data_IF_504847976717
#
_entry.id   IF_504847976717
#
_cell.length_a   1.000
_cell.length_b   1.000
_cell.length_c   1.000
_cell.angle_alpha   90.00
_cell.angle_beta   90.00
_cell.angle_gamma   90.00
#
_symmetry.space_group_name_H-M   'P 1'
#
loop_
_entity.id
_entity.type
_entity.pdbx_description
1 polymer ?
#
# COMPACT_ATOMS: atom_id res chain seq x y z
N UNK A 1 -22.92 -0.55 -19.69
CA UNK A 1 -21.48 -0.13 -19.58
C UNK A 1 -21.52 0.38 -18.10
N UNK A 2 -20.99 -0.10 -17.12
CA UNK A 2 -20.56 1.10 -15.94
C UNK A 2 -19.40 1.67 -16.61
N UNK A 3 -19.21 2.90 -16.01
CA UNK A 3 -18.52 3.99 -16.71
C UNK A 3 -17.20 3.70 -15.57
N UNK A 4 -15.67 3.47 -15.76
CA UNK A 4 -14.83 3.17 -15.28
C UNK A 4 -14.43 4.55 -14.53
N UNK A 5 -13.70 4.58 -13.45
CA UNK A 5 -13.16 5.54 -12.84
C UNK A 5 -12.07 5.80 -13.17
N UNK A 6 -11.17 4.80 -13.58
CA UNK A 6 -9.86 4.53 -14.07
C UNK A 6 -9.22 4.20 -15.69
N UNK A 7 -8.51 5.00 -15.72
CA UNK A 7 -8.06 5.53 -17.86
C UNK A 7 -7.23 4.00 -17.61
N UNK A 8 -6.42 3.70 -17.14
CA UNK A 8 -5.65 2.28 -17.51
C UNK A 8 -6.55 0.92 -16.81
N UNK A 9 -6.76 -0.12 -17.97
CA UNK A 9 -6.80 -1.09 -18.50
C UNK A 9 -6.79 -1.94 -17.06
N UNK A 10 -5.70 -2.05 -16.69
CA UNK A 10 -5.21 -3.07 -15.00
C UNK A 10 -5.61 -2.51 -13.53
N UNK A 11 -5.73 -1.03 -13.84
CA UNK A 11 -6.32 -0.64 -12.68
C UNK A 11 -8.18 -0.77 -12.67
N UNK A 12 -8.70 -0.58 -14.20
CA UNK A 12 -10.18 -0.95 -14.18
C UNK A 12 -10.44 -2.20 -13.71
N UNK A 13 -9.47 -3.08 -13.91
CA UNK A 13 -9.75 -5.05 -13.80
C UNK A 13 -9.52 -4.78 -12.29
N UNK A 14 -8.77 -4.06 -11.03
CA UNK A 14 -8.06 -4.03 -9.90
C UNK A 14 -10.15 -3.22 -9.29
N UNK A 15 -10.89 -2.53 -10.20
CA UNK A 15 -11.71 -1.87 -9.52
C UNK A 15 -12.89 -2.88 -9.28
N UNK A 16 -13.06 -3.72 -10.48
CA UNK A 16 -14.10 -5.08 -10.26
C UNK A 16 -13.50 -6.23 -9.32
N UNK A 17 -12.73 -6.04 -9.10
CA UNK A 17 -11.73 -7.02 -7.75
C UNK A 17 -12.53 -6.43 -6.53
N UNK A 18 -11.94 -4.81 -6.31
CA UNK A 18 -12.15 -4.53 -5.02
C UNK A 18 -14.00 -4.15 -4.71
N UNK A 19 -14.73 -3.90 -6.00
CA UNK A 19 -16.29 -3.77 -6.00
C UNK A 19 -16.76 -5.04 -5.42
N UNK A 20 -16.09 -6.51 -5.98
CA UNK A 20 -16.66 -7.88 -5.78
C UNK A 20 -16.48 -7.80 -4.31
N UNK A 21 -15.24 -7.32 -3.30
CA UNK A 21 -15.04 -7.55 -2.23
C UNK A 21 -16.29 -7.57 -1.21
N UNK A 22 -16.33 -7.75 0.16
CA UNK A 22 -17.05 -7.52 1.47
C UNK A 22 -16.39 -6.83 2.59
N UNK A 23 -16.42 -5.72 2.48
CA UNK A 23 -16.05 -4.27 2.48
C UNK A 23 -16.29 -4.66 4.07
N UNK A 24 -17.62 -5.19 4.71
CA UNK A 24 -18.21 -5.29 6.41
C UNK A 24 -17.12 -6.39 6.78
N UNK A 25 -17.21 -7.33 6.12
CA UNK A 25 -15.95 -8.78 6.53
C UNK A 25 -14.98 -7.98 7.05
N UNK A 26 -14.27 -7.89 5.53
CA UNK A 26 -12.85 -7.34 5.77
C UNK A 26 -12.78 -5.81 6.75
N UNK A 27 -13.08 -4.66 7.45
CA UNK A 27 -13.57 -4.34 8.17
C UNK A 27 -13.77 -4.69 9.76
N UNK A 28 -14.57 -5.28 9.80
CA UNK A 28 -14.73 -6.36 11.19
C UNK A 28 -13.36 -6.66 11.56
N UNK A 29 -12.45 -7.22 11.00
CA UNK A 29 -11.37 -7.65 10.76
C UNK A 29 -10.12 -7.37 10.59
N UNK A 30 -10.12 -5.79 10.63
CA UNK A 30 -9.04 -4.57 10.56
C UNK A 30 -8.26 -5.42 9.08
N UNK A 31 -8.82 -5.70 8.09
CA UNK A 31 -7.98 -5.78 7.34
C UNK A 31 -8.45 -4.43 5.63
N UNK A 32 -7.51 -3.89 5.52
CA UNK A 32 -7.66 -2.79 5.09
C UNK A 32 -6.72 -2.42 3.61
N UNK A 33 -7.84 -2.07 3.00
CA UNK A 33 -6.80 -2.19 1.09
C UNK A 33 -5.67 -1.17 1.24
N UNK A 34 -4.57 -1.57 0.54
CA UNK A 34 -3.34 -0.68 1.09
C UNK A 34 -2.22 -0.79 -0.01
N UNK A 35 -0.92 -1.21 0.76
CA UNK A 35 0.17 -0.87 -0.59
C UNK A 35 -0.10 0.35 -1.71
N UNK A 36 0.94 0.21 -2.62
CA UNK A 36 0.87 1.00 -3.62
C UNK A 36 0.05 1.31 -4.42
N UNK A 37 -0.78 -0.18 -5.25
CA UNK A 37 -1.81 0.19 -5.76
C UNK A 37 -3.15 1.02 -5.15
N UNK A 38 -3.33 0.88 -3.67
CA UNK A 38 -3.97 1.82 -3.01
C UNK A 38 -3.93 3.25 -3.53
N UNK A 39 -2.33 3.46 -3.20
CA UNK A 39 -1.73 5.08 -3.35
C UNK A 39 -2.32 5.57 -4.66
N UNK A 40 -2.12 4.90 -5.92
CA UNK A 40 -2.03 5.56 -7.35
C UNK A 40 -3.52 5.24 -7.59
N UNK A 41 -4.41 4.52 -7.20
CA UNK A 41 -5.83 4.76 -8.11
C UNK A 41 -6.23 6.34 -7.09
N UNK A 42 -5.76 6.68 -5.81
CA UNK A 42 -6.21 7.18 -5.19
C UNK A 42 -5.49 9.06 -5.53
N UNK A 43 -4.57 8.80 -6.29
CA UNK A 43 -3.60 10.18 -6.69
C UNK A 43 -3.28 10.19 -8.27
N UNK A 44 -4.39 9.96 -8.63
CA UNK A 44 -4.33 10.46 -10.43
C UNK A 44 -3.52 9.00 -11.22
N UNK A 45 -3.92 8.05 -10.64
CA UNK A 45 -2.98 6.94 -11.32
C UNK A 45 -1.75 7.12 -12.34
N UNK A 46 -0.79 8.24 -11.24
CA UNK A 46 0.46 8.40 -12.15
C UNK A 46 1.80 7.09 -12.13
N UNK A 47 1.20 5.78 -12.26
CA UNK A 47 2.19 5.37 -12.61
C UNK A 47 1.10 3.92 -13.11
N UNK A 48 1.74 2.05 -13.31
CA UNK A 48 1.33 1.40 -13.28
C UNK A 48 1.02 0.64 -11.73
N UNK A 49 0.27 -0.32 -11.72
CA UNK A 49 0.01 -0.84 -10.30
C UNK A 49 -0.61 -2.06 -10.80
N UNK A 50 -0.05 -3.28 -10.25
CA UNK A 50 -0.73 -4.41 -10.97
C UNK A 50 -1.13 -5.54 -9.66
N UNK A 51 -1.39 -5.34 -8.13
CA UNK A 51 -1.57 -6.06 -7.53
C UNK A 51 -2.98 -5.24 -6.48
N UNK A 52 -3.79 -6.28 -5.74
CA UNK A 52 -4.77 -6.40 -5.11
C UNK A 52 -4.01 -6.21 -3.61
N UNK A 53 -3.71 -6.18 -2.89
CA UNK A 53 -3.11 -5.80 -1.51
C UNK A 53 -3.83 -5.04 -0.50
N UNK A 54 -4.36 -6.11 0.59
CA UNK A 54 -4.86 -5.93 1.60
C UNK A 54 -3.91 -5.92 2.93
N UNK A 55 -4.01 -5.43 3.92
CA UNK A 55 -3.27 -5.14 4.91
C UNK A 55 -3.94 -5.63 6.39
N UNK A 56 -3.61 -6.58 7.27
CA UNK A 56 -4.49 -7.00 8.53
C UNK A 56 -3.38 -7.17 9.48
N UNK A 57 -3.89 -6.20 10.62
CA UNK A 57 -2.68 -6.17 11.73
C UNK A 57 -3.34 -6.38 13.02
N UNK A 58 -4.65 -7.27 12.99
CA UNK A 58 -5.23 -8.29 13.97
C UNK A 58 -5.16 -9.86 14.09
N UNK A 59 -4.33 -10.58 15.03
CA UNK A 59 -4.06 -11.42 14.98
C UNK A 59 -5.39 -12.10 14.73
N UNK A 60 -6.50 -11.75 15.38
CA UNK A 60 -7.70 -12.30 15.41
C UNK A 60 -8.48 -12.55 13.81
N UNK A 61 -8.40 -11.22 13.67
CA UNK A 61 -8.54 -11.01 12.65
C UNK A 61 -8.02 -11.81 10.97
N UNK A 62 -6.63 -12.04 11.22
CA UNK A 62 -6.26 -12.88 10.11
C UNK A 62 -6.56 -14.30 10.55
N UNK A 63 -6.94 -15.04 11.52
CA UNK A 63 -7.36 -15.89 12.14
C UNK A 63 -8.71 -16.09 10.98
N UNK A 64 -9.34 -15.51 11.95
CA UNK A 64 -10.92 -15.63 11.10
C UNK A 64 -10.70 -15.54 9.65
N UNK A 65 -9.85 -14.84 8.73
CA UNK A 65 -10.38 -14.53 7.55
C UNK A 65 -9.16 -16.13 6.56
N UNK A 66 -8.35 -16.18 7.16
CA UNK A 66 -7.89 -17.60 6.90
C UNK A 66 -8.43 -19.01 7.21
N UNK A 67 -9.21 -18.90 8.64
CA UNK A 67 -10.56 -20.06 8.45
C UNK A 67 -11.12 -19.89 7.58
N UNK A 68 -12.20 -19.12 7.06
CA UNK A 68 -12.98 -18.50 6.46
C UNK A 68 -12.56 -19.19 4.80
N UNK A 69 -11.24 -18.50 4.31
CA UNK A 69 -10.51 -18.76 3.04
C UNK A 69 -10.12 -20.45 2.98
N UNK A 70 -9.86 -20.94 3.82
CA UNK A 70 -9.32 -22.33 4.13
C UNK A 70 -10.79 -23.27 3.97
N UNK A 71 -11.78 -23.13 4.56
CA UNK A 71 -13.11 -23.52 4.68
C UNK A 71 -14.07 -23.69 3.44
N UNK A 72 -14.18 -22.34 3.01
CA UNK A 72 -14.84 -22.41 2.01
C UNK A 72 -14.23 -21.65 0.85
N UNK A 73 -12.73 -21.45 0.28
CA UNK A 73 -12.43 -20.41 -0.63
C UNK A 73 -12.18 -18.95 -0.70
N UNK A 74 -11.82 -18.44 -1.52
CA UNK A 74 -11.35 -17.05 -1.06
C UNK A 74 -12.85 -16.50 -1.59
N UNK A 75 -13.75 -16.68 -2.42
CA UNK A 75 -15.36 -16.52 -2.35
C UNK A 75 -16.12 -16.32 -1.14
N UNK A 76 -15.68 -16.92 -0.19
CA UNK A 76 -16.19 -16.54 1.24
C UNK A 76 -15.91 -14.95 1.82
N UNK A 77 -14.89 -14.35 1.11
CA UNK A 77 -14.05 -13.15 1.54
C UNK A 77 -15.04 -11.96 0.03
N UNK A 78 -15.84 -12.46 -0.41
CA UNK A 78 -16.74 -11.39 -1.59
C UNK A 78 -18.22 -11.24 -1.33
N UNK A 79 -18.49 -10.43 -2.22
CA UNK A 79 -19.82 -10.42 -2.12
C UNK A 79 -20.48 -11.07 -3.39
N UNK A 80 -19.18 -10.65 -4.69
CA UNK A 80 -19.81 -11.37 -5.78
C UNK A 80 -18.67 -12.14 -6.25
N UNK A 81 -18.33 -13.52 -6.63
CA UNK A 81 -17.26 -14.24 -6.98
C UNK A 81 -16.96 -13.89 -8.35
N UNK A 82 -15.22 -14.27 -8.16
CA UNK A 82 -15.19 -13.87 -9.50
C UNK A 82 -13.90 -15.48 -9.60
N UNK A 83 -13.88 -15.49 -11.05
CA UNK A 83 -13.22 -16.37 -11.83
C UNK A 83 -11.42 -16.16 -10.82
N UNK A 84 -10.99 -17.74 -10.76
CA UNK A 84 -9.91 -17.89 -10.51
C UNK A 84 -8.63 -18.44 -11.50
N UNK A 85 -7.69 -17.45 -11.53
CA UNK A 85 -6.31 -17.69 -12.16
C UNK A 85 -5.84 -18.91 -11.55
N UNK A 86 -5.32 -18.47 -10.26
CA UNK A 86 -4.97 -19.06 -9.28
C UNK A 86 -5.59 -19.36 -8.53
N UNK A 87 -5.41 -20.74 -7.57
CA UNK A 87 -6.17 -21.07 -6.34
C UNK A 87 -5.11 -20.71 -4.82
N UNK A 88 -6.08 -19.84 -3.81
CA UNK A 88 -5.66 -19.41 -2.83
C UNK A 88 -4.49 -20.42 -1.95
N UNK A 89 -3.40 -19.49 -2.03
CA UNK A 89 -2.16 -20.20 -1.27
C UNK A 89 -2.44 -19.28 0.21
N UNK A 90 -2.09 -20.39 1.49
CA UNK A 90 -2.36 -19.88 2.58
C UNK A 90 -1.33 -19.97 3.81
N UNK A 91 -0.31 -19.10 4.14
CA UNK A 91 0.53 -19.15 5.49
C UNK A 91 0.08 -18.65 6.38
N UNK A 92 0.92 -18.34 7.58
CA UNK A 92 1.40 -17.58 8.41
C UNK A 92 1.34 -16.17 8.25
N UNK A 93 1.98 -15.34 7.09
CA UNK A 93 2.04 -14.21 6.91
C UNK A 93 0.79 -13.72 5.56
N UNK A 94 0.41 -14.34 5.17
CA UNK A 94 -0.99 -13.94 4.29
C UNK A 94 -1.40 -14.93 3.14
N UNK A 95 -2.62 -14.37 2.34
CA UNK A 95 -3.09 -15.26 1.55
C UNK A 95 -3.55 -13.95 0.28
N UNK A 96 -3.00 -15.60 -0.80
CA UNK A 96 -2.15 -14.94 -2.19
C UNK A 96 -2.80 -15.60 -3.01
N UNK A 97 -4.17 -15.02 -3.81
CA UNK A 97 -4.27 -15.87 -5.05
C UNK A 97 -3.83 -15.17 -6.26
N UNK A 98 -4.60 -15.07 -7.49
CA UNK A 98 -5.02 -14.40 -8.62
C UNK A 98 -6.64 -14.89 -9.19
N UNK A 99 -6.56 -13.38 -9.43
CA UNK A 99 -8.18 -13.35 -10.36
C UNK A 99 -8.32 -13.43 -11.66
N UNK A 100 -9.38 -14.35 -12.51
CA UNK A 100 -8.76 -13.69 -13.65
C UNK A 100 -10.04 -12.87 -14.06
N UNK A 101 -9.67 -11.50 -14.84
CA UNK A 101 -10.58 -10.47 -14.95
C UNK A 101 -10.05 -10.61 -16.35
N UNK A 102 -11.32 -10.20 -17.50
CA UNK A 102 -11.12 -9.75 -19.06
C UNK A 102 -9.91 -10.95 -19.03
N UNK A 103 -9.76 -12.12 -18.86
CA UNK A 103 -8.16 -12.92 -19.66
C UNK A 103 -6.75 -12.25 -18.93
N UNK A 104 -6.65 -11.78 -17.94
CA UNK A 104 -5.66 -10.74 -17.06
C UNK A 104 -5.95 -11.45 -16.08
N UNK A 105 -4.50 -11.97 -15.12
CA UNK A 105 -4.44 -12.24 -13.75
C UNK A 105 -4.01 -11.47 -12.81
N UNK A 106 -4.84 -11.18 -12.25
CA UNK A 106 -4.76 -10.04 -11.29
C UNK A 106 -3.95 -10.73 -10.03
N UNK A 107 -3.12 -10.46 -9.21
CA UNK A 107 -2.73 -10.93 -8.04
C UNK A 107 -3.62 -10.58 -7.04
N UNK A 108 -4.03 -11.44 -5.90
CA UNK A 108 -4.40 -10.49 -4.69
C UNK A 108 -3.98 -11.23 -3.70
N UNK A 109 -3.69 -10.30 -2.22
CA UNK A 109 -2.53 -10.35 -1.30
C UNK A 109 -3.35 -9.91 0.11
N UNK A 110 -3.46 -10.91 0.55
CA UNK A 110 -4.20 -10.07 2.29
C UNK A 110 -2.85 -10.19 3.02
N UNK A 111 -1.55 -10.07 3.50
CA UNK A 111 -0.35 -9.47 4.48
C UNK A 111 -0.96 -9.36 5.64
N UNK A 112 -0.47 -10.18 6.91
CA UNK A 112 -0.37 -9.98 7.96
C UNK A 112 0.63 -9.32 8.19
N UNK A 113 0.25 -7.94 8.94
CA UNK A 113 1.39 -7.16 9.58
C UNK A 113 1.17 -6.43 10.71
N UNK A 114 1.51 -7.62 11.59
CA UNK A 114 1.49 -7.85 13.53
C UNK A 114 2.57 -6.64 14.30
N UNK A 115 3.20 -6.09 13.32
CA UNK A 115 4.19 -5.12 13.84
C UNK A 115 3.37 -3.59 14.13
N UNK A 116 2.52 -3.14 13.51
CA UNK A 116 1.92 -1.71 13.59
C UNK A 116 0.07 -2.02 13.35
N UNK A 117 -0.17 -1.47 14.74
CA UNK A 117 -0.97 -1.60 14.62
C UNK A 117 -2.24 -0.62 13.53
N UNK A 118 -3.26 -0.95 12.80
CA UNK A 118 -3.53 0.25 12.08
C UNK A 118 -4.75 0.96 12.44
N UNK A 119 -5.32 2.27 11.89
CA UNK A 119 -6.02 3.02 12.63
C UNK A 119 -7.70 2.71 11.77
N UNK A 120 -8.53 2.86 12.71
CA UNK A 120 -9.85 3.22 12.43
C UNK A 120 -10.02 3.53 10.90
N UNK A 121 -10.45 3.34 9.52
CA UNK A 121 -10.76 3.97 8.54
C UNK A 121 -11.21 4.91 8.77
N UNK A 122 -11.34 6.46 8.51
CA UNK A 122 -12.32 7.46 7.88
C UNK A 122 -13.13 7.24 6.79
N UNK A 123 -14.28 7.87 7.01
CA UNK A 123 -15.29 7.96 5.44
C UNK A 123 -14.18 8.37 4.23
N UNK A 124 -13.32 8.93 4.31
CA UNK A 124 -12.76 9.57 3.50
C UNK A 124 -11.88 8.54 2.75
N UNK A 125 -11.44 7.41 3.92
CA UNK A 125 -10.20 6.36 3.76
C UNK A 125 -10.86 5.37 2.41
N UNK A 126 -12.28 5.25 1.93
CA UNK A 126 -12.93 4.26 1.36
C UNK A 126 -12.69 4.09 -0.51
N UNK A 127 -12.43 3.48 -0.74
CA UNK A 127 -11.88 3.28 -2.11
C UNK A 127 -12.53 2.00 -2.96
N UNK A 128 -13.20 2.07 -4.22
CA UNK A 128 -14.01 1.38 -4.86
C UNK A 128 -15.12 0.35 -3.86
N UNK A 129 -15.87 0.86 -2.72
CA UNK A 129 -16.34 0.49 -1.82
C UNK A 129 -15.63 -0.25 -0.53
N UNK A 130 -14.37 -0.61 -1.12
CA UNK A 130 -13.63 -1.07 0.40
C UNK A 130 -12.97 -0.08 1.18
N UNK A 131 -12.46 -0.48 2.55
CA UNK A 131 -11.91 0.32 3.43
C UNK A 131 -10.48 0.48 3.31
N UNK A 132 -10.10 1.41 2.95
CA UNK A 132 -8.31 1.48 2.49
C UNK A 132 -7.44 2.20 3.95
N UNK A 133 -6.52 2.19 4.15
CA UNK A 133 -5.40 2.78 5.15
C UNK A 133 -6.02 4.06 5.01
N UNK A 134 -5.32 4.91 6.61
CA UNK A 134 -5.48 5.88 6.71
C UNK A 134 -4.19 6.77 5.96
N UNK A 135 -3.94 7.73 6.17
CA UNK A 135 -3.04 8.35 5.47
C UNK A 135 -1.91 7.77 6.21
N UNK A 136 -1.82 8.00 7.57
CA UNK A 136 -0.95 7.74 8.63
C UNK A 136 -0.17 6.36 8.72
N UNK A 137 -1.53 5.31 8.23
CA UNK A 137 -0.80 3.93 7.79
C UNK A 137 -0.49 2.90 6.16
N UNK A 138 -0.77 4.43 5.55
CA UNK A 138 0.32 4.14 4.32
C UNK A 138 1.42 4.80 4.44
N UNK A 139 1.88 6.00 5.21
CA UNK A 139 2.99 6.37 5.34
C UNK A 139 3.58 5.34 6.23
N UNK A 140 3.77 4.61 7.18
CA UNK A 140 3.94 3.57 8.21
C UNK A 140 4.27 2.49 7.15
N UNK A 141 3.36 1.88 6.63
CA UNK A 141 3.72 1.19 5.31
C UNK A 141 4.47 0.63 4.77
N UNK A 142 4.12 2.11 4.30
CA UNK A 142 5.50 2.68 3.41
C UNK A 142 7.29 2.73 3.28
N UNK A 143 7.09 3.74 4.56
CA UNK A 143 8.49 3.82 5.42
C UNK A 143 8.94 2.17 5.57
N UNK A 144 8.36 1.35 6.12
CA UNK A 144 8.43 -0.31 6.77
C UNK A 144 9.15 -0.79 5.27
N UNK A 145 8.04 -0.66 4.32
CA UNK A 145 8.61 -1.68 2.50
C UNK A 145 9.65 -1.10 1.78
N UNK A 146 9.63 0.01 2.48
CA UNK A 146 10.98 0.97 1.78
C UNK A 146 12.23 0.28 2.82
N UNK A 147 12.01 0.09 3.94
CA UNK A 147 13.52 -0.17 4.76
C UNK A 147 13.71 -1.72 4.79
N UNK A 148 12.80 -2.63 4.38
CA UNK A 148 12.91 -3.61 3.77
C UNK A 148 13.67 -3.92 2.41
N UNK A 149 13.64 -3.39 1.84
CA UNK A 149 13.99 -3.33 -0.17
C UNK A 149 14.07 -2.24 -0.63
N UNK A 150 15.04 -1.31 -0.15
CA UNK A 150 15.37 0.31 -0.44
C UNK A 150 16.45 -0.50 -1.89
N UNK A 151 17.24 -1.32 -1.46
CA UNK A 151 18.46 -1.63 -1.79
C UNK A 151 17.70 -3.19 -3.26
N UNK A 152 16.91 -3.03 -3.20
CA UNK A 152 16.51 -4.04 -4.41
C UNK A 152 16.13 -3.16 -5.72
N UNK A 153 16.80 -3.69 -6.63
CA UNK A 153 16.83 -3.05 -7.71
C UNK A 153 15.62 -3.55 -8.44
N UNK A 154 14.99 -4.66 -8.33
CA UNK A 154 13.63 -4.98 -9.18
C UNK A 154 12.42 -4.22 -8.50
N UNK A 155 12.46 -3.77 -7.31
CA UNK A 155 11.12 -3.15 -6.84
C UNK A 155 11.19 -1.70 -7.44
N UNK A 156 12.31 -1.13 -8.52
CA UNK A 156 12.10 0.11 -8.96
C UNK A 156 11.83 1.10 -8.28
N UNK A 157 12.44 1.24 -6.95
CA UNK A 157 12.54 2.63 -5.99
C UNK A 157 10.92 3.03 -5.54
N UNK A 158 10.03 1.99 -5.72
CA UNK A 158 8.55 2.42 -5.96
C UNK A 158 8.17 3.13 -4.71
N UNK A 159 8.71 2.65 -3.40
CA UNK A 159 8.05 2.95 -1.71
C UNK A 159 8.62 4.19 -1.79
N UNK A 160 9.76 4.82 -1.78
CA UNK A 160 10.50 6.37 -1.85
C UNK A 160 9.51 6.97 -3.13
N UNK A 161 9.20 6.33 -4.37
CA UNK A 161 8.22 7.41 -5.13
C UNK A 161 6.97 7.14 -4.66
N UNK A 162 6.19 6.93 -4.05
CA UNK A 162 4.81 6.31 -3.60
C UNK A 162 4.73 7.55 -2.52
N UNK A 163 5.82 7.63 -1.22
CA UNK A 163 5.98 8.81 -0.55
C UNK A 163 5.90 10.50 -1.31
N UNK A 164 6.98 10.01 -1.87
CA UNK A 164 6.88 11.52 -2.79
C UNK A 164 5.73 11.54 -3.07
N UNK A 165 4.82 11.01 -4.10
CA UNK A 165 3.63 11.41 -4.75
C UNK A 165 2.58 11.71 -3.35
N UNK A 166 2.61 10.80 -1.81
CA UNK A 166 1.64 10.72 -0.66
C UNK A 166 2.05 12.16 -0.08
N UNK A 167 3.23 12.83 -0.25
CA UNK A 167 3.79 13.98 0.29
C UNK A 167 3.05 15.40 -0.19
N UNK A 168 3.14 14.95 -1.50
CA UNK A 168 2.99 16.10 -2.58
C UNK A 168 3.89 17.57 -2.21
N UNK A 169 4.80 17.40 -1.75
CA UNK A 169 5.63 18.55 -1.48
C UNK A 169 5.81 19.01 -0.36
N UNK A 170 4.76 18.14 0.71
CA UNK A 170 4.94 18.18 2.14
C UNK A 170 5.68 17.75 2.76
N UNK A 171 5.71 17.64 4.01
CA UNK A 171 6.53 16.60 4.86
C UNK A 171 5.38 14.94 5.24
N UNK A 172 6.39 14.22 5.05
CA UNK A 172 5.09 13.12 5.04
C UNK A 172 4.57 13.17 7.01
N UNK A 173 3.50 12.75 6.90
CA UNK A 173 2.45 12.66 7.87
C UNK A 173 3.53 12.07 9.16
N UNK A 174 3.65 13.12 10.20
CA UNK A 174 4.64 12.27 11.44
C UNK A 174 4.10 11.26 12.15
N UNK A 175 2.97 11.18 12.43
CA UNK A 175 2.37 9.93 13.22
C UNK A 175 2.87 8.85 11.98
N UNK A 176 2.63 8.76 11.06
CA UNK A 176 3.09 7.67 10.31
C UNK A 176 4.64 7.50 10.14
N UNK A 177 4.97 8.38 10.31
CA UNK A 177 6.49 8.03 10.35
C UNK A 177 6.90 7.65 12.11
N UNK A 178 6.54 7.99 13.13
CA UNK A 178 6.24 7.52 14.33
C UNK A 178 5.92 6.20 14.54
N UNK A 179 4.93 5.39 13.92
CA UNK A 179 4.44 4.13 13.71
C UNK A 179 5.77 3.31 13.34
N UNK A 180 6.12 3.82 11.99
CA UNK A 180 7.05 3.18 10.89
C UNK A 180 8.61 2.93 12.06
N UNK A 181 8.47 4.29 12.72
CA UNK A 181 9.89 4.08 13.60
C UNK A 181 9.57 2.75 15.22
N UNK A 182 8.27 2.90 15.66
CA UNK A 182 7.94 2.25 16.90
C UNK A 182 8.17 0.55 16.54
N UNK A 183 7.78 0.51 15.15
CA UNK A 183 8.20 -0.92 14.54
C UNK A 183 9.49 -1.80 14.32
N UNK A 184 10.39 -0.53 13.34
CA UNK A 184 11.35 -1.05 12.72
C UNK A 184 12.68 -0.13 13.52
N UNK A 185 12.38 0.12 14.04
CA UNK A 185 13.49 1.51 15.36
C UNK A 185 13.94 2.68 14.60
N UNK A 186 14.85 3.27 15.02
CA UNK A 186 15.25 4.73 13.81
C UNK A 186 16.05 3.99 12.31
N UNK A 187 16.57 2.74 12.37
CA UNK A 187 17.02 2.02 11.04
C UNK A 187 15.94 2.66 10.04
N UNK A 188 15.09 2.83 9.77
CA UNK A 188 13.68 3.41 8.78
C UNK A 188 14.18 4.67 8.30
N UNK A 189 14.58 5.29 8.99
CA UNK A 189 15.30 6.91 9.11
C UNK A 189 16.19 6.76 7.72
N UNK A 190 17.22 5.89 8.21
CA UNK A 190 18.46 5.33 7.40
C UNK A 190 18.43 5.16 6.31
N UNK A 191 17.66 4.01 6.45
CA UNK A 191 17.22 3.82 4.77
C UNK A 191 16.07 4.68 4.00
N UNK A 192 15.67 5.22 4.45
CA UNK A 192 14.74 6.32 3.95
C UNK A 192 15.69 7.13 2.88
N UNK A 193 16.92 7.65 3.97
CA UNK A 193 17.95 8.61 2.94
C UNK A 193 18.71 7.81 2.07
N UNK A 194 19.18 6.70 2.47
CA UNK A 194 19.74 5.64 1.33
C UNK A 194 19.09 5.49 0.29
N UNK A 195 17.31 5.10 0.32
CA UNK A 195 16.90 5.02 -0.68
C UNK A 195 16.53 6.73 -1.67
N UNK A 196 16.46 7.82 -1.01
CA UNK A 196 16.46 8.92 -1.52
C UNK A 196 17.82 9.25 -2.22
N UNK A 197 18.76 9.21 -1.63
CA UNK A 197 20.52 9.11 -2.41
C UNK A 197 20.65 8.52 -3.63
N UNK A 198 20.16 7.02 -3.27
CA UNK A 198 20.63 6.33 -4.58
C UNK A 198 19.26 6.48 -5.48
N UNK A 199 18.31 6.85 -5.31
CA UNK A 199 17.09 6.96 -6.71
C UNK A 199 17.84 8.31 -7.14
N UNK A 200 18.23 9.60 -6.70
CA UNK A 200 18.57 10.81 -7.39
C UNK A 200 19.86 10.56 -7.79
N UNK A 201 21.31 9.94 -7.25
CA UNK A 201 22.73 10.17 -7.57
C UNK A 201 22.44 9.50 -8.64
N UNK A 202 22.31 8.34 -8.42
CA UNK A 202 22.28 7.18 -9.52
C UNK A 202 22.21 7.61 -10.77
N UNK A 203 23.51 7.85 -12.18
CA UNK A 203 23.11 8.33 -13.38
C UNK A 203 21.57 7.24 -13.60
N UNK A 204 21.15 7.87 -14.22
CA UNK A 204 19.78 7.40 -14.94
C UNK A 204 18.59 6.37 -14.14
N UNK A 205 18.96 6.18 -12.75
CA UNK A 205 18.15 5.50 -11.89
C UNK A 205 16.58 6.17 -12.09
N UNK A 206 16.45 7.33 -11.76
CA UNK A 206 15.00 7.58 -11.42
C UNK A 206 14.15 7.74 -13.16
N UNK A 207 15.11 7.75 -14.10
CA UNK A 207 14.46 7.85 -15.54
C UNK A 207 14.00 6.20 -15.93
N UNK A 208 15.03 5.12 -15.78
CA UNK A 208 14.82 4.36 -15.48
C UNK A 208 13.56 3.51 -14.89
N UNK A 209 13.72 3.97 -13.15
CA UNK A 209 12.57 3.47 -12.54
C UNK A 209 10.69 3.77 -13.02
N UNK A 210 11.68 5.15 -13.31
CA UNK A 210 9.72 5.80 -14.07
C UNK A 210 8.71 4.96 -15.78
N UNK A 211 10.11 4.78 -16.65
CA UNK A 211 9.62 4.02 -17.45
C UNK A 211 9.48 2.49 -17.43
N UNK A 212 9.73 2.14 -16.45
CA UNK A 212 9.11 0.45 -15.57
C UNK A 212 7.93 0.43 -15.48
N UNK A 213 7.55 1.66 -14.61
CA UNK A 213 6.60 1.77 -13.75
C UNK A 213 5.33 2.58 -14.75
N UNK A 214 5.89 2.98 -15.77
CA UNK A 214 4.89 3.74 -17.01
C UNK A 214 4.21 4.79 -16.23
N UNK A 215 5.18 5.60 -15.65
CA UNK A 215 4.72 6.83 -15.13
C UNK A 215 4.32 7.92 -16.33
N UNK A 216 3.17 9.05 -15.79
CA UNK A 216 2.81 10.00 -16.63
C UNK A 216 3.28 11.20 -16.33
N UNK A 217 4.22 11.12 -14.90
CA UNK A 217 4.74 12.40 -14.56
C UNK A 217 5.58 13.04 -15.30
N UNK A 218 6.21 13.87 -15.36
CA UNK A 218 7.75 14.82 -15.85
C UNK A 218 8.80 14.34 -14.87
N UNK A 219 9.59 13.75 -15.21
CA UNK A 219 10.94 13.53 -14.88
C UNK A 219 11.17 14.76 -13.33
N UNK A 220 11.41 15.77 -13.89
CA UNK A 220 11.41 17.37 -13.17
C UNK A 220 10.68 17.48 -11.92
N UNK A 221 9.80 17.46 -12.13
CA UNK A 221 8.41 17.16 -11.41
C UNK A 221 8.64 16.28 -10.14
N UNK A 222 9.09 14.73 -10.63
CA UNK A 222 9.22 13.73 -9.79
C UNK A 222 10.40 14.15 -8.60
N UNK A 223 11.19 14.65 -9.62
CA UNK A 223 12.64 14.47 -8.83
C UNK A 223 12.60 15.74 -7.95
N UNK A 224 11.85 16.57 -8.13
CA UNK A 224 11.64 18.01 -7.03
C UNK A 224 10.87 17.35 -5.76
N UNK A 225 9.93 16.70 -5.87
CA UNK A 225 8.73 16.45 -4.82
C UNK A 225 9.50 15.02 -4.21
N UNK A 226 11.19 14.12 -4.86
CA UNK A 226 11.76 13.33 -3.85
C UNK A 226 12.67 13.79 -3.44
N UNK A 227 13.48 15.52 -3.64
CA UNK A 227 14.00 16.28 -3.40
C UNK A 227 13.19 16.88 -2.14
N UNK A 228 12.33 17.50 -2.01
CA UNK A 228 11.52 18.04 -1.18
C UNK A 228 10.99 17.12 0.07
N UNK A 229 11.02 16.14 -0.24
CA UNK A 229 10.60 14.81 0.33
C UNK A 229 11.47 15.21 1.59
N UNK A 230 10.24 15.45 3.06
CA UNK A 230 11.22 15.47 4.67
C UNK A 230 10.33 14.31 5.28
N UNK A 231 11.22 13.69 6.19
CA UNK A 231 10.43 12.94 7.06
C UNK A 231 10.77 13.37 8.52
N UNK A 232 10.08 13.49 8.94
CA UNK A 232 10.12 14.53 10.12
C UNK A 232 9.55 13.72 11.47
N UNK A 233 9.91 13.66 12.68
CA UNK A 233 9.51 13.00 13.81
C UNK A 233 8.76 14.04 14.68
N UNK A 234 7.43 13.50 14.95
CA UNK A 234 6.89 14.49 16.02
C UNK A 234 7.76 15.15 17.37
N UNK A 235 7.20 16.00 17.69
CA UNK A 235 8.49 16.55 18.91
C UNK A 235 8.32 15.71 19.89
N UNK A 236 9.04 15.03 21.11
CA UNK A 236 8.81 14.16 22.41
C UNK A 236 7.16 14.29 23.01
N UNK A 237 6.38 14.27 23.25
CA UNK A 237 5.60 14.68 24.29
C UNK A 237 6.03 15.31 25.18
N UNK A 238 5.45 16.47 25.84
CA UNK A 238 6.31 17.43 26.90
C UNK A 238 5.48 16.32 28.02
N UNK A 239 6.94 16.25 29.20
CA UNK A 239 6.16 15.32 30.33
C UNK A 239 5.44 16.65 31.32
N UNK A 240 3.85 15.25 31.40
CA UNK A 240 3.35 15.99 32.25
C UNK A 240 3.67 16.98 33.30
N UNK A 241 3.63 17.84 33.80
CA UNK A 241 3.81 18.40 34.90
C UNK A 241 3.25 17.95 36.29
N UNK A 242 3.98 17.21 36.96
CA UNK A 242 3.35 16.64 37.84
C UNK A 242 2.62 17.74 38.91
N UNK A 243 1.80 18.05 38.99
CA UNK A 243 0.95 18.80 39.97
C UNK A 243 0.98 18.43 41.27
#
# INVERSE_FOLDING_TARGET
MECSLYSRPHHQRIQRILESLNPDLLLRNQCLFGGGTAIVLTHGEYRESGDVGLIVSSKGGYRELRGLVNSQGIEALMKRPLPLRREARIDQYGIRCAFDVDSAAIKFEIVFEGRVELQDPLPEDRVNGVWALTMRDKVATKLMANSDRWADDSVWSRDIIDLAVLANGQPVDPAGVEAAVGAYGSSVLVDFEKARTNLLERGGRLLNCMKRMQMTMPEDDLRELIQGLAVVLPPAPRPLRQR
#
